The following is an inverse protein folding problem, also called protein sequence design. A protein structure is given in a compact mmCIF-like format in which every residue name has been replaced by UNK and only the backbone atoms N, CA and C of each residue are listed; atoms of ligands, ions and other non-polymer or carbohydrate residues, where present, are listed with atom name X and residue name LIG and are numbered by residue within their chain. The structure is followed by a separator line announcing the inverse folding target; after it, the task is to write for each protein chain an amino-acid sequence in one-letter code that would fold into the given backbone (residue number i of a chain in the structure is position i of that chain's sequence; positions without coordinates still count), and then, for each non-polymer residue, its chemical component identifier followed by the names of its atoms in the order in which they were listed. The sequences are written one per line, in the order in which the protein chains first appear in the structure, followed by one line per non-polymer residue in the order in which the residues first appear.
data_IF_414967469838
#
_entry.id   IF_414967469838
#
_cell.length_a   1.000
_cell.length_b   1.000
_cell.length_c   1.000
_cell.angle_alpha   90.00
_cell.angle_beta   90.00
_cell.angle_gamma   90.00
#
_symmetry.space_group_name_H-M   'P 1'
#
loop_
_entity.id
_entity.type
_entity.pdbx_description
1 polymer ?
#
# COMPACT_ATOMS: atom_id res chain seq x y z
N UNK A 1 -10.56 4.09 22.84
CA UNK A 1 -10.18 4.83 21.45
C UNK A 1 -9.24 3.69 20.84
N UNK A 2 -9.49 3.20 19.94
CA UNK A 2 -8.93 2.19 19.08
C UNK A 2 -9.04 2.30 17.45
N UNK A 3 -9.43 3.02 17.10
CA UNK A 3 -9.27 3.54 15.81
C UNK A 3 -8.30 4.35 14.82
N UNK A 4 -8.98 5.16 14.18
CA UNK A 4 -7.64 5.59 13.33
C UNK A 4 -7.18 6.48 13.82
N UNK A 5 -6.49 7.07 15.19
CA UNK A 5 -5.91 7.22 16.09
C UNK A 5 -4.88 6.40 16.37
N UNK A 6 -4.82 5.08 16.34
CA UNK A 6 -3.56 4.30 15.77
C UNK A 6 -2.59 4.47 15.28
N UNK A 7 -3.49 4.77 13.89
CA UNK A 7 -2.20 5.09 12.87
C UNK A 7 -1.46 6.26 12.96
N UNK A 8 -2.03 7.39 13.91
CA UNK A 8 -1.15 8.55 13.98
C UNK A 8 0.44 7.86 14.25
N UNK A 9 1.42 8.99 13.40
CA UNK A 9 2.66 8.29 14.48
C UNK A 9 3.50 8.48 15.18
N UNK A 10 2.77 9.28 16.22
CA UNK A 10 3.11 9.27 17.61
C UNK A 10 2.23 8.12 18.58
N UNK A 11 1.54 7.45 17.67
CA UNK A 11 0.44 6.58 18.45
C UNK A 11 1.35 5.18 19.53
N UNK A 12 1.08 5.41 20.45
CA UNK A 12 2.08 4.00 21.08
C UNK A 12 1.79 2.35 19.97
N UNK A 13 0.63 2.39 19.45
CA UNK A 13 0.95 0.71 18.90
C UNK A 13 1.78 1.40 17.70
N UNK A 14 2.02 2.85 16.95
CA UNK A 14 2.73 2.66 15.80
C UNK A 14 4.10 3.27 16.49
N UNK A 15 4.92 3.37 17.28
CA UNK A 15 5.84 3.15 17.87
C UNK A 15 6.48 1.89 18.05
N UNK A 16 5.64 1.11 18.67
CA UNK A 16 5.99 -0.70 19.01
C UNK A 16 6.15 -1.45 17.79
N UNK A 17 4.97 -1.01 16.71
CA UNK A 17 4.98 -1.80 15.07
C UNK A 17 5.42 -1.78 14.35
N UNK A 18 5.69 -0.01 14.36
CA UNK A 18 6.27 0.25 12.76
C UNK A 18 7.39 -0.28 11.63
N UNK A 19 8.10 -1.17 12.72
CA UNK A 19 9.60 -1.76 11.97
C UNK A 19 9.11 -3.32 11.65
N UNK A 20 7.89 -3.64 12.17
CA UNK A 20 7.58 -5.26 11.57
C UNK A 20 7.28 -5.26 10.16
N UNK A 21 7.67 -6.22 9.73
CA UNK A 21 7.65 -6.26 8.13
C UNK A 21 6.67 -7.98 7.88
N UNK A 22 5.76 -7.77 7.37
CA UNK A 22 4.95 -9.02 6.74
C UNK A 22 5.88 -10.24 6.55
N UNK A 23 6.07 -11.51 7.09
CA UNK A 23 6.47 -12.51 7.26
C UNK A 23 6.22 -13.78 6.40
N UNK A 24 5.16 -13.16 5.41
CA UNK A 24 4.43 -14.69 4.39
C UNK A 24 5.05 -13.74 3.18
N UNK A 25 4.32 -14.75 2.07
CA UNK A 25 4.63 -13.51 0.65
C UNK A 25 3.42 -12.51 0.59
N UNK A 26 3.53 -11.69 -0.11
CA UNK A 26 2.44 -10.80 -0.14
C UNK A 26 2.98 -9.93 -1.62
N UNK A 27 1.63 -9.14 -2.15
CA UNK A 27 1.32 -8.44 -2.93
C UNK A 27 1.54 -7.00 -2.92
N UNK A 28 1.95 -5.45 -3.01
CA UNK A 28 1.56 -4.23 -2.82
C UNK A 28 0.89 -3.73 -4.12
N UNK A 29 -0.34 -3.06 -3.57
CA UNK A 29 -0.88 -2.35 -4.85
C UNK A 29 -1.08 -1.07 -4.47
N UNK A 30 -0.58 0.00 -4.56
CA UNK A 30 -0.03 1.80 -3.91
C UNK A 30 -0.93 2.51 -4.82
N UNK A 31 -1.31 3.32 -4.24
CA UNK A 31 -2.34 4.51 -4.78
C UNK A 31 -1.18 5.49 -5.35
N UNK A 32 -1.39 6.19 -6.57
CA UNK A 32 -0.62 7.14 -7.05
C UNK A 32 -1.07 8.55 -7.59
N UNK A 33 -1.26 9.90 -6.94
CA UNK A 33 -2.33 10.53 -7.41
C UNK A 33 -1.76 11.11 -8.79
N UNK A 34 0.08 11.06 -9.17
CA UNK A 34 0.52 11.62 -10.54
C UNK A 34 1.58 10.59 -10.71
N UNK A 35 1.15 10.45 -11.90
CA UNK A 35 2.42 9.59 -12.42
C UNK A 35 3.62 10.16 -12.88
N UNK A 36 4.43 10.89 -12.34
CA UNK A 36 5.32 11.66 -12.01
C UNK A 36 6.39 10.91 -11.25
N UNK A 37 7.73 11.68 -11.19
CA UNK A 37 9.08 11.29 -10.70
C UNK A 37 8.86 10.25 -9.15
N UNK A 38 9.41 9.34 -8.98
CA UNK A 38 9.19 8.84 -7.74
C UNK A 38 9.17 9.45 -6.44
N UNK A 39 10.24 10.74 -6.84
CA UNK A 39 10.49 11.30 -5.57
C UNK A 39 9.08 12.01 -5.26
N UNK A 40 7.69 12.11 -5.99
CA UNK A 40 6.75 12.55 -5.50
C UNK A 40 6.06 11.38 -5.45
N UNK A 41 5.83 10.18 -5.79
CA UNK A 41 4.83 9.09 -5.33
C UNK A 41 4.11 9.50 -4.25
N UNK A 42 2.54 9.80 -3.83
CA UNK A 42 1.66 9.55 -3.27
C UNK A 42 0.83 9.38 -3.59
N UNK A 43 -0.44 9.04 -2.73
CA UNK A 43 -2.07 8.94 -2.52
C UNK A 43 -2.27 10.47 -2.42
N UNK A 44 -1.82 11.49 -1.95
CA UNK A 44 -2.52 12.41 -1.46
C UNK A 44 -2.35 12.58 0.13
N UNK A 45 -2.14 11.24 0.66
CA UNK A 45 -2.29 11.44 2.30
C UNK A 45 -1.40 10.31 3.02
N UNK A 46 -1.02 8.97 2.48
CA UNK A 46 0.57 8.90 2.20
C UNK A 46 1.62 8.74 0.94
N UNK A 47 2.82 8.80 1.67
CA UNK A 47 3.88 8.83 0.93
C UNK A 47 5.16 7.49 0.11
N UNK A 48 4.84 7.36 -0.61
CA UNK A 48 5.21 6.18 -1.32
C UNK A 48 6.24 5.64 -0.17
N UNK A 49 7.14 6.25 0.32
CA UNK A 49 8.17 5.53 1.07
C UNK A 49 7.73 5.20 2.54
N UNK A 50 6.33 5.66 2.52
CA UNK A 50 6.03 5.02 4.36
C UNK A 50 4.85 4.13 3.82
N UNK A 51 4.35 3.93 2.16
CA UNK A 51 3.59 2.33 2.04
C UNK A 51 4.53 1.66 1.37
N UNK A 52 5.87 1.66 0.90
CA UNK A 52 6.68 0.56 0.30
C UNK A 52 7.22 -0.48 1.54
N UNK A 53 7.08 -1.75 1.11
CA UNK A 53 7.47 -2.68 1.85
C UNK A 53 8.31 -3.72 0.86
N UNK A 54 9.73 -3.77 1.74
CA UNK A 54 10.69 -4.47 1.28
C UNK A 54 10.10 -6.05 0.95
N UNK A 55 10.68 -7.01 -0.32
CA UNK A 55 10.53 -8.30 -0.34
C UNK A 55 8.70 -8.41 -0.45
N UNK A 56 8.05 -7.38 -1.55
CA UNK A 56 7.00 -7.95 -1.98
C UNK A 56 7.35 -8.78 -3.34
N UNK A 57 6.20 -9.79 -3.34
CA UNK A 57 6.31 -10.87 -5.04
C UNK A 57 5.86 -9.90 -6.20
N UNK A 58 5.08 -8.87 -5.86
CA UNK A 58 4.97 -7.66 -6.99
C UNK A 58 4.74 -6.30 -6.25
N UNK A 59 4.47 -5.43 -6.65
CA UNK A 59 4.34 -3.65 -6.39
C UNK A 59 3.27 -2.92 -7.64
N UNK A 60 2.35 -2.93 -7.22
CA UNK A 60 1.88 -2.26 -8.80
C UNK A 60 1.64 -0.70 -8.04
N UNK A 61 1.65 0.21 -9.00
CA UNK A 61 1.37 1.86 -8.46
C UNK A 61 0.20 2.27 -9.32
N UNK A 62 -0.67 2.45 -8.74
CA UNK A 62 -2.37 2.78 -9.80
C UNK A 62 -2.61 4.29 -9.59
N UNK A 63 -2.17 4.71 -10.78
CA UNK A 63 -2.98 6.29 -10.96
C UNK A 63 -4.40 6.24 -9.89
N UNK A 64 -4.27 7.03 -9.22
CA UNK A 64 -5.45 7.10 -7.90
C UNK A 64 -4.90 7.56 -6.89
N UNK A 65 -5.80 8.96 -5.95
CA UNK A 65 -5.77 9.06 -4.72
C UNK A 65 -5.99 7.94 -3.63
N UNK A 66 -6.25 8.11 -2.51
CA UNK A 66 -6.30 7.23 -0.83
C UNK A 66 -6.74 6.10 -1.28
N UNK A 67 -8.04 6.11 -2.09
CA UNK A 67 -8.90 5.28 -2.57
C UNK A 67 -8.58 4.38 -3.59
N UNK A 68 -7.18 3.50 -3.70
CA UNK A 68 -6.93 2.85 -4.98
C UNK A 68 -7.82 2.36 -5.20
N UNK A 69 -8.47 0.86 -3.93
CA UNK A 69 -9.24 -0.16 -4.08
C UNK A 69 -10.71 0.18 -5.10
N UNK A 70 -11.04 1.52 -5.46
CA UNK A 70 -12.16 2.15 -6.16
C UNK A 70 -11.45 2.24 -7.33
N UNK A 71 -10.81 1.59 -7.93
CA UNK A 71 -9.97 2.26 -9.19
C UNK A 71 -10.31 0.61 -10.32
N UNK A 72 -10.63 0.65 -11.32
CA UNK A 72 -10.70 -0.26 -12.27
C UNK A 72 -9.37 -1.12 -12.57
N UNK A 73 -8.05 -0.58 -12.79
CA UNK A 73 -6.74 -1.26 -12.43
C UNK A 73 -6.61 -1.89 -11.13
N UNK A 74 -7.14 -1.98 -10.13
CA UNK A 74 -6.95 -1.95 -8.68
C UNK A 74 -7.59 -3.72 -8.85
N UNK A 75 -8.71 -3.55 -8.95
CA UNK A 75 -9.96 -4.74 -9.52
C UNK A 75 -8.70 -6.07 -10.11
N UNK A 76 -8.68 -5.71 -11.37
CA UNK A 76 -7.79 -6.24 -12.71
C UNK A 76 -6.46 -6.93 -12.01
N UNK A 77 -5.77 -6.13 -11.04
CA UNK A 77 -4.51 -6.72 -10.23
C UNK A 77 -4.48 -7.44 -9.49
N UNK A 78 -5.85 -7.29 -8.19
CA UNK A 78 -6.31 -8.31 -7.61
C UNK A 78 -6.55 -9.73 -8.04
N UNK A 79 -7.61 -9.67 -9.21
CA UNK A 79 -7.58 -10.45 -10.52
C UNK A 79 -6.82 -11.52 -10.62
N UNK A 80 -5.83 -10.89 -11.28
CA UNK A 80 -4.31 -11.42 -11.44
C UNK A 80 -3.89 -12.42 -10.10
N UNK A 81 -3.58 -12.11 -9.08
CA UNK A 81 -2.80 -12.14 -8.38
C UNK A 81 -3.81 -13.63 -8.01
N UNK A 82 -4.88 -13.09 -7.81
CA UNK A 82 -5.80 -14.29 -7.50
C UNK A 82 -5.54 -15.63 -8.01
N UNK A 83 -5.69 -15.13 -9.45
CA UNK A 83 -5.44 -16.14 -10.33
C UNK A 83 -3.86 -17.47 -10.43
N UNK A 84 -2.92 -16.40 -9.87
CA UNK A 84 -1.47 -16.76 -9.92
C UNK A 84 -1.50 -17.78 -9.03
N UNK A 85 -2.65 -17.52 -7.74
CA UNK A 85 -2.14 -18.44 -6.34
C UNK A 85 -3.68 -19.41 -6.67
N UNK A 86 -4.13 -19.44 -7.55
CA UNK A 86 -5.66 -20.48 -8.15
C UNK A 86 -4.74 -21.85 -7.33
N UNK A 87 -5.72 -22.91 -7.01
CA UNK A 87 -5.19 -24.16 -7.13
C UNK A 87 -5.07 -24.98 -8.06
#
# INVERSE_FOLDING_TARGET
MYGVDGLAPKSIFMKVTKDYKPQVKFHSIIGNSKLADLDWISDTVVPYESSHLENSESETLIQSEHSVQNHPPTFLEVKRILKEHAP
#
